data_IF_503811711630
#
_entry.id   IF_503811711630
#
_cell.length_a   1.000
_cell.length_b   1.000
_cell.length_c   1.000
_cell.angle_alpha   90.00
_cell.angle_beta   90.00
_cell.angle_gamma   90.00
#
_symmetry.space_group_name_H-M   'P 1'
#
loop_
_entity.id
_entity.type
_entity.pdbx_description
1 polymer ?
#
# COMPACT_ATOMS: atom_id res chain seq x y z
N UNK A 1 -11.89 5.54 8.74
CA UNK A 1 -11.48 5.68 9.93
C UNK A 1 -11.41 7.45 10.08
N UNK A 2 -11.02 8.18 9.02
CA UNK A 2 -11.22 9.79 9.32
C UNK A 2 -12.57 10.54 9.62
N UNK A 3 -14.23 9.72 9.43
CA UNK A 3 -15.27 10.32 10.04
C UNK A 3 -15.23 9.97 11.71
N UNK A 4 -14.99 8.45 12.25
CA UNK A 4 -15.19 8.33 13.09
C UNK A 4 -14.25 9.34 14.02
N UNK A 5 -13.44 9.15 14.10
CA UNK A 5 -12.57 10.16 15.25
C UNK A 5 -12.37 11.51 14.70
N UNK A 6 -13.21 12.08 14.12
CA UNK A 6 -14.00 13.59 14.11
C UNK A 6 -14.76 13.47 14.93
N UNK A 7 -15.65 12.72 14.82
CA UNK A 7 -16.87 12.24 15.75
C UNK A 7 -16.47 11.93 17.28
N UNK A 8 -15.35 11.85 17.49
CA UNK A 8 -14.57 11.34 19.02
C UNK A 8 -13.94 12.17 19.51
N UNK A 9 -13.52 13.88 18.59
CA UNK A 9 -13.35 14.92 19.14
C UNK A 9 -12.01 15.33 19.11
N UNK A 10 -11.25 14.25 18.38
CA UNK A 10 -9.75 14.22 18.06
C UNK A 10 -10.03 15.34 17.29
N UNK A 11 -8.17 15.84 17.13
CA UNK A 11 -7.61 17.18 16.23
C UNK A 11 -8.18 16.93 14.60
N UNK A 12 -8.79 17.85 14.30
CA UNK A 12 -8.57 17.80 12.74
C UNK A 12 -7.39 17.39 11.73
N UNK A 13 -6.42 18.03 12.30
CA UNK A 13 -5.09 18.02 11.53
C UNK A 13 -4.18 16.77 12.15
N UNK A 14 -4.54 16.55 13.27
CA UNK A 14 -4.03 15.29 13.83
C UNK A 14 -4.23 13.65 13.01
N UNK A 15 -5.88 14.03 12.62
CA UNK A 15 -6.88 12.75 12.42
C UNK A 15 -6.54 12.75 10.70
N UNK A 16 -6.64 13.70 9.96
CA UNK A 16 -6.45 14.06 8.77
C UNK A 16 -4.80 13.56 8.33
N UNK A 17 -3.81 13.95 9.03
CA UNK A 17 -2.50 13.56 8.65
C UNK A 17 -2.15 11.92 8.58
N UNK A 18 -2.90 11.39 10.54
CA UNK A 18 -2.18 9.98 10.66
C UNK A 18 -3.42 9.14 9.53
N UNK A 19 -3.92 9.23 8.89
CA UNK A 19 -5.39 8.60 7.92
C UNK A 19 -4.41 8.90 6.59
N UNK A 20 -3.84 9.98 5.93
CA UNK A 20 -2.94 10.30 4.92
C UNK A 20 -2.01 9.71 4.88
N UNK A 21 -0.72 9.83 5.92
CA UNK A 21 0.12 8.83 6.27
C UNK A 21 0.10 7.06 6.17
N UNK A 22 -1.04 6.99 7.13
CA UNK A 22 -1.31 5.36 6.80
C UNK A 22 -1.94 5.08 5.60
N UNK A 23 -2.41 5.76 4.66
CA UNK A 23 -3.02 4.92 3.49
C UNK A 23 -1.68 5.42 2.65
N UNK A 24 -1.05 6.17 2.31
CA UNK A 24 0.35 6.53 1.68
C UNK A 24 1.45 5.66 2.15
N UNK A 25 1.68 4.72 3.30
CA UNK A 25 2.55 4.19 3.74
C UNK A 25 2.12 2.56 3.59
N UNK A 26 0.66 2.35 3.72
CA UNK A 26 0.20 1.22 2.98
C UNK A 26 0.24 0.79 1.52
N UNK A 27 0.56 1.81 0.50
CA UNK A 27 0.68 1.41 -0.46
C UNK A 27 2.04 1.30 -1.19
N UNK A 28 3.03 1.31 -0.48
CA UNK A 28 4.46 1.28 -0.37
C UNK A 28 4.58 -0.24 0.88
N UNK A 29 3.87 -0.73 1.54
CA UNK A 29 4.06 -1.58 2.31
C UNK A 29 3.96 -3.23 1.45
N UNK A 30 4.90 -4.14 1.52
CA UNK A 30 4.72 -5.36 0.21
C UNK A 30 3.33 -5.81 0.57
N UNK A 31 2.91 -6.56 -0.15
CA UNK A 31 2.80 -6.36 -1.29
C UNK A 31 2.33 -5.33 -1.78
N UNK A 32 2.85 -4.06 -2.46
CA UNK A 32 2.62 -3.20 -3.00
C UNK A 32 2.62 -3.25 -5.00
N UNK A 33 1.64 -2.54 -5.28
CA UNK A 33 1.03 -3.03 -6.80
C UNK A 33 2.46 -1.74 -7.94
N UNK A 34 2.53 -0.67 -7.04
CA UNK A 34 3.88 0.20 -7.35
C UNK A 34 5.34 -0.34 -7.61
N UNK A 35 5.32 -1.35 -6.25
CA UNK A 35 6.14 -2.09 -6.69
C UNK A 35 6.52 -3.61 -7.51
N UNK A 36 5.44 -4.51 -7.81
CA UNK A 36 5.23 -4.81 -8.93
C UNK A 36 5.05 -4.20 -10.26
N UNK A 37 4.77 -3.24 -10.64
CA UNK A 37 5.03 -2.26 -11.95
C UNK A 37 6.06 -1.77 -12.22
N UNK A 38 6.74 -1.43 -11.33
CA UNK A 38 8.07 -1.05 -11.75
C UNK A 38 9.15 -2.23 -11.79
N UNK A 39 8.60 -3.81 -10.84
CA UNK A 39 9.97 -4.49 -11.25
C UNK A 39 9.27 -5.12 -12.58
N UNK A 40 8.19 -5.21 -13.11
CA UNK A 40 7.86 -5.37 -14.32
C UNK A 40 8.35 -4.20 -15.75
N UNK A 41 8.29 -2.91 -15.37
CA UNK A 41 9.18 -2.10 -16.42
C UNK A 41 10.65 -2.13 -16.38
N UNK A 42 11.03 -2.42 -15.32
CA UNK A 42 12.89 -2.12 -14.83
C UNK A 42 13.59 -3.54 -15.42
N UNK A 43 12.87 -4.74 -15.64
CA UNK A 43 12.62 -6.23 -15.27
C UNK A 43 13.67 -6.48 -14.48
N UNK A 44 13.48 -5.74 -12.60
CA UNK A 44 14.17 -6.73 -11.65
C UNK A 44 13.29 -7.80 -11.05
N UNK A 45 13.66 -8.65 -9.99
CA UNK A 45 13.04 -9.17 -9.26
C UNK A 45 11.97 -8.58 -8.76
N UNK A 46 10.50 -8.70 -8.76
CA UNK A 46 9.84 -7.96 -7.43
C UNK A 46 10.32 -8.27 -6.41
N UNK A 47 10.68 -10.00 -6.00
CA UNK A 47 10.96 -10.25 -4.56
C UNK A 47 11.70 -10.02 -3.92
N UNK A 48 13.19 -9.60 -4.78
CA UNK A 48 13.84 -8.34 -3.92
C UNK A 48 13.59 -6.74 -3.91
N UNK A 49 12.53 -6.53 -4.40
CA UNK A 49 12.25 -5.55 -4.66
C UNK A 49 11.78 -5.10 -3.25
N UNK A 50 10.36 -6.24 -2.66
CA UNK A 50 9.90 -6.32 -1.71
C UNK A 50 10.83 -6.48 -0.79
N UNK A 51 11.76 -6.98 -0.77
CA UNK A 51 12.68 -7.92 0.62
C UNK A 51 13.23 -6.28 0.49
N UNK A 52 14.10 -5.92 -0.14
CA UNK A 52 14.61 -4.42 -0.04
C UNK A 52 13.59 -2.85 0.34
N UNK A 53 12.16 -3.10 -0.27
CA UNK A 53 11.61 -2.17 0.53
C UNK A 53 10.91 -2.07 1.90
N UNK A 54 11.05 -3.57 2.76
CA UNK A 54 10.34 -3.76 3.72
C UNK A 54 11.25 -2.95 4.89
N UNK A 55 12.25 -2.97 5.21
CA UNK A 55 13.06 -2.16 6.12
C UNK A 55 12.88 -0.84 6.00
N UNK A 56 13.14 -0.24 5.01
CA UNK A 56 12.30 1.54 4.86
C UNK A 56 11.31 1.63 5.05
N UNK A 57 9.94 0.68 4.79
CA UNK A 57 8.79 1.02 5.10
C UNK A 57 8.84 0.66 7.09
N UNK A 58 9.26 -0.36 7.11
CA UNK A 58 9.20 -0.51 8.56
C UNK A 58 9.84 0.83 9.84
N UNK A 59 11.03 0.77 9.31
CA UNK A 59 11.05 2.73 9.53
C UNK A 59 10.61 3.57 9.41
N UNK A 60 9.89 4.23 8.26
CA UNK A 60 9.43 4.95 8.25
C UNK A 60 7.50 4.78 9.12
N UNK A 61 7.09 3.32 9.55
CA UNK A 61 6.02 3.03 10.32
C UNK A 61 6.36 3.22 11.45
N UNK A 62 7.64 3.19 12.38
CA UNK A 62 8.05 3.40 13.79
C UNK A 62 8.38 4.87 13.62
N UNK A 63 8.51 5.54 13.03
CA UNK A 63 8.69 7.22 12.64
C UNK A 63 7.64 7.59 13.10
N UNK A 64 6.73 7.45 12.19
CA UNK A 64 5.06 7.70 12.43
C UNK A 64 4.47 7.61 13.35
N UNK A 65 4.34 6.04 13.41
CA UNK A 65 4.06 6.05 15.13
C UNK A 65 4.83 6.43 16.47
N UNK A 66 5.62 6.50 16.32
CA UNK A 66 6.41 7.13 17.32
C UNK A 66 6.40 9.08 17.53
N UNK A 67 6.05 9.26 16.35
CA UNK A 67 5.55 10.76 16.28
C UNK A 67 4.54 11.08 16.66
N UNK A 68 3.01 9.88 16.11
CA UNK A 68 2.02 10.27 16.95
C UNK A 68 1.62 10.50 18.41
N UNK A 69 2.70 9.31 18.76
CA UNK A 69 2.58 8.74 20.04
C UNK A 69 3.52 10.14 20.88
N UNK A 70 4.35 10.96 20.35
CA UNK A 70 4.78 12.13 21.32
C UNK A 70 4.12 12.85 21.24
N UNK A 71 3.72 13.46 19.78
CA UNK A 71 2.84 14.03 19.81
C UNK A 71 1.10 14.48 20.93
N UNK A 72 0.48 13.41 20.69
CA UNK A 72 -0.21 13.18 22.13
C UNK A 72 0.15 13.09 23.54
N UNK A 73 1.32 12.91 23.66
CA UNK A 73 2.00 12.68 24.95
C UNK A 73 2.06 14.12 25.52
N UNK A 74 2.43 15.01 24.13
CA UNK A 74 2.99 16.21 24.52
C UNK A 74 1.15 17.31 24.79
N UNK A 75 0.73 16.49 24.17
CA UNK A 75 -0.89 17.53 23.83
C UNK A 75 -2.17 16.28 24.18
N UNK A 76 -2.64 15.38 25.39
CA UNK A 76 -3.31 14.75 25.32
C UNK A 76 -4.34 15.24 24.46
N UNK A 77 -4.91 16.14 24.85
CA UNK A 77 -6.54 17.05 24.20
C UNK A 77 -6.38 16.63 22.97
N UNK A 78 -5.56 16.48 22.06
CA UNK A 78 -5.75 15.90 20.63
C UNK A 78 -5.93 14.41 20.31
N UNK A 79 -6.32 13.82 20.76
CA UNK A 79 -6.71 12.54 21.16
C UNK A 79 -7.33 12.11 22.23
N UNK A 80 -8.98 12.80 22.45
CA UNK A 80 -9.27 12.74 23.79
C UNK A 80 -9.66 10.75 23.72
N UNK A 81 -9.76 10.22 24.91
CA UNK A 81 -10.13 8.91 25.06
C UNK A 81 -11.84 8.91 24.75
N UNK A 82 -12.23 7.96 24.21
CA UNK A 82 -13.49 7.76 23.63
C UNK A 82 -14.61 7.36 25.41
N UNK A 83 -15.85 8.62 25.70
CA UNK A 83 -16.54 7.99 26.55
C UNK A 83 -17.51 6.55 26.53
N UNK A 84 -17.55 6.25 27.62
CA UNK A 84 -18.48 5.18 27.38
C UNK A 84 -19.63 5.19 26.47
N UNK A 85 -20.40 6.30 26.34
CA UNK A 85 -21.35 6.88 25.65
C UNK A 85 -21.26 6.67 23.80
N UNK A 86 -20.03 6.78 23.94
CA UNK A 86 -19.57 6.78 22.85
C UNK A 86 -19.24 5.86 21.80
N UNK A 87 -19.32 4.39 22.77
CA UNK A 87 -19.00 2.97 22.34
C UNK A 87 -20.01 2.75 21.50
N UNK A 88 -20.25 2.17 19.95
CA UNK A 88 -21.09 1.66 19.40
C UNK A 88 -21.74 0.34 20.42
N UNK A 89 -23.16 0.40 20.47
CA UNK A 89 -23.90 -0.78 21.22
C UNK A 89 -23.85 -2.42 21.37
N UNK A 90 -22.51 -2.46 19.81
CA UNK A 90 -22.16 -3.75 19.58
C UNK A 90 -21.63 -4.60 20.79
N UNK A 91 -21.50 -6.21 20.60
CA UNK A 91 -20.15 -6.32 21.98
C UNK A 91 -19.14 -6.23 20.90
N UNK A 92 -17.95 -5.76 21.65
CA UNK A 92 -17.09 -5.56 21.11
C UNK A 92 -16.15 -6.77 20.23
N UNK A 93 -16.09 -6.17 19.00
CA UNK A 93 -15.86 -7.33 18.18
C UNK A 93 -14.39 -8.09 18.54
N UNK A 94 -14.24 -9.32 19.02
CA UNK A 94 -13.38 -9.88 18.90
C UNK A 94 -11.72 -9.61 18.14
N UNK A 95 -11.16 -8.25 18.33
CA UNK A 95 -10.57 -7.65 17.37
C UNK A 95 -9.58 -8.80 16.68
N UNK A 96 -8.79 -9.98 17.86
CA UNK A 96 -8.05 -10.81 17.62
C UNK A 96 -8.36 -11.85 16.40
N UNK A 97 -9.93 -12.04 16.01
CA UNK A 97 -10.54 -13.34 15.06
C UNK A 97 -10.55 -11.98 13.88
N UNK A 98 -11.20 -10.53 14.11
CA UNK A 98 -11.23 -9.85 13.20
C UNK A 98 -9.57 -9.76 12.23
N UNK A 99 -8.42 -10.04 12.70
CA UNK A 99 -7.36 -9.43 12.63
C UNK A 99 -6.58 -10.67 12.04
N UNK A 100 -6.88 -11.64 12.71
CA UNK A 100 -5.77 -13.35 13.04
C UNK A 100 -6.25 -13.39 11.18
N UNK A 101 -7.51 -13.60 10.59
CA UNK A 101 -7.52 -13.83 9.33
C UNK A 101 -6.71 -13.18 8.11
N UNK A 102 -6.62 -11.36 8.19
CA UNK A 102 -6.01 -10.98 7.33
C UNK A 102 -4.23 -11.15 7.64
N UNK A 103 -4.10 -11.11 8.73
CA UNK A 103 -2.58 -11.44 9.23
C UNK A 103 -1.89 -12.56 8.71
N UNK A 104 -3.11 -13.66 8.64
CA UNK A 104 -2.52 -14.98 7.89
C UNK A 104 -2.40 -15.20 6.95
N UNK A 105 -3.13 -14.29 6.57
CA UNK A 105 -3.21 -14.36 4.47
C UNK A 105 -1.54 -13.09 4.12
N UNK A 106 -1.69 -12.12 4.91
CA UNK A 106 -0.01 -11.60 4.48
C UNK A 106 1.12 -12.43 4.63
N UNK A 107 1.16 -13.18 6.15
CA UNK A 107 2.27 -14.10 6.45
C UNK A 107 2.48 -14.96 5.42
N UNK A 108 1.10 -15.85 4.87
CA UNK A 108 1.26 -16.69 3.63
C UNK A 108 1.55 -16.38 2.33
N UNK A 109 1.28 -15.46 2.26
CA UNK A 109 1.81 -14.61 0.89
C UNK A 109 3.16 -13.84 0.64
N UNK A 110 3.69 -13.36 2.10
CA UNK A 110 4.69 -13.01 2.04
C UNK A 110 6.03 -13.78 2.51
N UNK A 111 5.31 -14.72 3.24
CA UNK A 111 6.37 -16.16 3.16
C UNK A 111 6.55 -16.50 2.27
N UNK A 112 5.53 -17.08 1.49
CA UNK A 112 6.04 -17.70 0.40
C UNK A 112 7.16 -17.22 -0.67
N UNK A 113 6.63 -15.71 -0.55
CA UNK A 113 7.51 -14.84 -1.65
C UNK A 113 8.93 -15.18 -1.19
N UNK A 114 9.31 -14.71 0.07
CA UNK A 114 10.71 -14.83 0.28
C UNK A 114 11.07 -16.18 1.29
N UNK A 115 10.19 -17.15 1.04
CA UNK A 115 11.08 -18.39 1.39
C UNK A 115 11.27 -18.91 -0.06
N UNK A 116 11.34 -17.87 -0.91
CA UNK A 116 11.35 -18.39 -2.37
C UNK A 116 10.86 -19.83 -2.89
N UNK A 117 9.31 -19.88 -2.65
CA UNK A 117 8.69 -21.40 -2.53
C UNK A 117 7.76 -20.96 -3.65
N UNK A 118 7.10 -19.78 -3.68
CA UNK A 118 6.43 -19.30 -4.82
C UNK A 118 6.91 -18.10 -4.94
N UNK A 119 6.40 -17.58 -6.47
CA UNK A 119 6.66 -16.48 -7.48
C UNK A 119 5.44 -15.63 -6.73
N UNK A 120 5.58 -14.41 -7.46
CA UNK A 120 4.38 -13.39 -6.68
C UNK A 120 3.23 -13.57 -7.37
N UNK A 121 2.89 -14.42 -8.98
CA UNK A 121 1.72 -14.84 -9.40
C UNK A 121 0.92 -15.77 -8.61
N UNK A 122 1.54 -16.88 -8.17
CA UNK A 122 1.33 -18.01 -7.33
C UNK A 122 1.28 -17.68 -6.13
N UNK A 123 2.16 -16.79 -5.27
CA UNK A 123 1.76 -15.83 -4.14
C UNK A 123 0.19 -15.40 -3.99
N UNK A 124 -0.24 -14.42 -4.92
CA UNK A 124 -1.33 -13.65 -5.12
C UNK A 124 -2.05 -15.06 -5.00
N UNK A 125 -2.19 -16.30 -6.19
CA UNK A 125 -3.51 -16.98 -6.28
C UNK A 125 -3.63 -17.31 -4.57
N UNK A 126 -2.59 -17.56 -3.70
CA UNK A 126 -2.63 -18.69 -2.67
C UNK A 126 -3.72 -17.45 -1.80
N UNK A 127 -3.22 -15.95 -1.37
CA UNK A 127 -3.92 -14.64 -1.01
C UNK A 127 -5.29 -14.73 -1.30
N UNK A 128 -5.37 -15.02 -2.70
CA UNK A 128 -7.21 -14.75 -3.06
C UNK A 128 -7.91 -16.24 -2.47
N UNK A 129 -6.99 -17.66 -2.33
CA UNK A 129 -7.82 -18.62 -1.88
C UNK A 129 -8.20 -18.31 -0.31
N UNK A 130 -6.94 -18.00 -0.37
CA UNK A 130 -7.00 -17.58 1.42
C UNK A 130 -8.43 -16.61 1.95
N UNK A 131 -8.41 -15.38 1.26
CA UNK A 131 -9.50 -14.94 1.53
C UNK A 131 -10.72 -15.15 1.00
N UNK A 132 -10.88 -16.16 -0.14
CA UNK A 132 -12.41 -16.43 -0.36
C UNK A 132 -12.70 -17.50 0.50
N UNK A 133 -11.66 -18.47 1.32
CA UNK A 133 -11.96 -19.43 2.22
C UNK A 133 -12.53 -18.49 3.43
N UNK A 134 -11.76 -17.31 4.23
CA UNK A 134 -11.89 -16.78 4.98
C UNK A 134 -13.46 -16.23 5.05
N UNK A 135 -14.00 -15.36 3.81
CA UNK A 135 -15.06 -15.17 3.60
C UNK A 135 -16.35 -15.71 3.75
N UNK A 136 -16.21 -17.17 2.95
CA UNK A 136 -17.08 -18.42 2.69
C UNK A 136 -17.37 -19.03 3.78
N UNK A 137 -16.48 -19.11 4.95
CA UNK A 137 -16.75 -19.32 6.55
C UNK A 137 -17.42 -18.24 7.11
N UNK A 138 -17.24 -17.05 7.12
CA UNK A 138 -18.07 -15.74 7.57
C UNK A 138 -19.65 -15.66 6.73
N UNK A 139 -19.43 -16.36 5.71
CA UNK A 139 -20.82 -16.64 5.34
C UNK A 139 -21.31 -14.95 4.49
N UNK A 140 -20.16 -14.44 4.11
CA UNK A 140 -20.21 -12.80 3.50
C UNK A 140 -19.68 -13.02 2.27
N UNK A 141 -19.82 -14.57 1.34
CA UNK A 141 -19.26 -14.83 -0.07
C UNK A 141 -20.52 -14.48 -0.38
N UNK A 142 -20.84 -13.36 -1.32
CA UNK A 142 -21.82 -12.67 -2.23
C UNK A 142 -21.21 -12.94 -3.90
N UNK A 143 -22.13 -13.01 -5.24
CA UNK A 143 -21.69 -12.70 -6.64
C UNK A 143 -21.57 -11.58 -6.48
N UNK A 144 -22.67 -10.83 -5.75
CA UNK A 144 -22.25 -9.08 -5.88
C UNK A 144 -20.52 -8.66 -5.61
N UNK A 145 -20.44 -9.62 -4.17
CA UNK A 145 -18.97 -8.89 -3.95
C UNK A 145 -17.85 -9.31 -4.84
N UNK A 146 -17.97 -10.32 -5.27
CA UNK A 146 -16.88 -10.56 -6.56
C UNK A 146 -17.31 -10.31 -7.63
N UNK A 147 -18.24 -9.74 -7.68
CA UNK A 147 -18.27 -8.81 -9.08
C UNK A 147 -17.73 -7.62 -8.68
N UNK A 148 -17.74 -6.71 -7.54
CA UNK A 148 -17.31 -5.79 -6.65
C UNK A 148 -15.89 -5.54 -7.51
N UNK A 149 -15.48 -6.56 -6.53
CA UNK A 149 -14.05 -6.67 -6.36
C UNK A 149 -13.29 -7.22 -8.19
N UNK A 150 -13.93 -7.73 -8.69
CA UNK A 150 -13.60 -7.90 -10.03
C UNK A 150 -13.32 -6.32 -10.64
N UNK A 151 -14.60 -5.48 -10.41
CA UNK A 151 -14.92 -4.13 -11.64
C UNK A 151 -13.84 -3.38 -10.78
N UNK A 152 -13.58 -3.48 -9.68
CA UNK A 152 -12.07 -2.77 -8.69
C UNK A 152 -10.74 -3.10 -9.33
N UNK A 153 -11.01 -4.34 -9.27
CA UNK A 153 -9.61 -4.58 -9.71
C UNK A 153 -9.46 -4.44 -11.16
N UNK A 154 -10.21 -4.74 -12.28
CA UNK A 154 -10.21 -4.08 -13.60
C UNK A 154 -9.97 -2.67 -13.88
N UNK A 155 -10.53 -1.58 -12.75
CA UNK A 155 -10.11 -0.44 -13.09
C UNK A 155 -9.14 0.08 -12.68
N UNK A 156 -8.59 -0.47 -11.81
CA UNK A 156 -7.05 -0.60 -11.27
C UNK A 156 -6.11 -0.85 -12.22
N UNK A 157 -6.22 -2.25 -12.92
CA UNK A 157 -5.50 -2.29 -13.84
C UNK A 157 -5.81 -1.61 -14.89
N UNK A 158 -7.07 -1.53 -15.75
CA UNK A 158 -7.10 -0.18 -16.56
C UNK A 158 -6.27 1.11 -16.68
N UNK A 159 -6.44 1.63 -15.32
CA UNK A 159 -5.87 2.97 -15.00
C UNK A 159 -4.28 2.94 -15.04
N UNK A 160 -3.44 1.82 -14.80
CA UNK A 160 -2.14 1.34 -14.70
C UNK A 160 -2.02 1.30 -16.51
N UNK A 161 -2.27 0.66 -17.47
CA UNK A 161 -1.93 0.09 -18.57
C UNK A 161 -1.92 1.60 -19.46
N UNK A 162 -3.53 2.66 -18.89
CA UNK A 162 -3.94 4.04 -19.63
C UNK A 162 -2.20 4.68 -19.18
N UNK A 163 -2.13 4.59 -17.90
CA UNK A 163 -0.71 5.65 -17.75
C UNK A 163 0.39 5.26 -18.66
N UNK A 164 0.46 3.58 -18.83
CA UNK A 164 1.94 2.86 -19.14
C UNK A 164 1.66 3.83 -20.81
N UNK A 165 0.59 3.40 -21.87
CA UNK A 165 0.40 3.97 -22.60
C UNK A 165 0.78 5.49 -22.60
N UNK A 166 0.21 6.08 -22.41
CA UNK A 166 0.68 7.67 -22.22
C UNK A 166 2.38 7.85 -21.85
N UNK A 167 2.78 6.71 -20.72
CA UNK A 167 4.13 7.37 -20.60
C UNK A 167 5.00 7.05 -21.68
N UNK A 168 4.84 5.35 -22.54
CA UNK A 168 5.22 4.97 -23.83
C UNK A 168 5.37 5.97 -24.83
N UNK A 169 4.09 6.46 -25.22
CA UNK A 169 4.12 7.38 -26.32
C UNK A 169 5.08 9.14 -25.58
N UNK A 170 4.71 9.38 -24.81
CA UNK A 170 5.98 10.55 -24.36
C UNK A 170 7.29 10.16 -24.88
N UNK A 171 7.40 9.16 -23.76
CA UNK A 171 9.07 8.54 -24.29
C UNK A 171 9.45 8.27 -25.32
N UNK A 172 8.61 8.34 -26.29
CA UNK A 172 8.52 7.56 -27.89
C UNK A 172 9.33 9.23 -28.34
N UNK A 173 7.97 10.12 -28.24
CA UNK A 173 8.34 11.90 -29.03
C UNK A 173 9.63 12.41 -28.42
N UNK A 174 9.82 11.98 -26.84
CA UNK A 174 10.73 12.33 -26.42
C UNK A 174 12.17 11.86 -26.55
N UNK A 175 12.38 10.79 -27.05
CA UNK A 175 13.57 10.27 -27.63
C UNK A 175 13.50 10.42 -28.84
N UNK A 176 12.69 10.35 -29.81
CA UNK A 176 12.54 10.88 -31.42
C UNK A 176 13.04 12.44 -31.50
N UNK A 177 12.66 13.17 -30.21
CA UNK A 177 13.68 15.06 -30.58
C UNK A 177 14.48 15.09 -29.66
N UNK A 178 15.43 13.46 -29.51
CA UNK A 178 16.86 14.14 -28.95
C UNK A 178 16.87 13.86 -27.36
N UNK A 179 15.83 13.84 -26.99
CA UNK A 179 16.25 14.57 -25.48
C UNK A 179 16.78 13.43 -24.83
N UNK A 180 17.08 12.16 -25.16
CA UNK A 180 18.14 11.55 -24.82
C UNK A 180 19.81 11.70 -24.39
N UNK A 181 19.94 12.33 -25.66
CA UNK A 181 21.35 12.61 -25.92
C UNK A 181 21.18 14.58 -25.27
N UNK A 182 20.24 15.22 -25.14
CA UNK A 182 20.14 16.34 -24.32
C UNK A 182 20.12 16.50 -23.04
N UNK A 183 19.89 15.41 -22.63
CA UNK A 183 20.02 15.10 -20.82
C UNK A 183 21.26 14.27 -20.64
N UNK A 184 21.93 13.73 -21.96
CA UNK A 184 23.43 13.21 -21.87
C UNK A 184 24.51 14.22 -21.41
N UNK A 185 23.83 14.80 -22.18
CA UNK A 185 25.41 16.26 -22.52
C UNK A 185 24.98 17.11 -20.99
N UNK A 186 23.81 17.69 -20.65
CA UNK A 186 23.43 18.01 -19.55
C UNK A 186 24.53 17.55 -18.07
N UNK A 187 24.22 16.39 -18.30
CA UNK A 187 24.76 15.01 -17.19
C UNK A 187 26.43 15.26 -17.20
N UNK A 188 27.11 15.39 -17.92
CA UNK A 188 28.12 15.27 -18.42
C UNK A 188 28.85 17.23 -18.37
N UNK A 189 27.47 18.08 -18.88
CA UNK A 189 28.14 19.12 -18.78
C UNK A 189 28.32 19.57 -16.94
N UNK A 190 27.15 19.20 -15.73
CA UNK A 190 27.45 19.14 -14.58
C UNK A 190 28.77 18.39 -13.89
N UNK A 191 28.95 17.06 -14.39
CA UNK A 191 29.56 16.32 -14.00
C UNK A 191 31.19 16.56 -14.38
N UNK A 192 31.31 17.65 -15.14
CA UNK A 192 32.71 18.07 -15.23
C UNK A 192 33.40 17.58 -16.39
N UNK A 193 32.51 16.67 -17.11
CA UNK A 193 33.81 15.90 -17.80
C UNK A 193 33.96 16.15 -19.47
N UNK A 194 35.03 16.29 -19.70
CA UNK A 194 35.37 16.17 -21.19
C UNK A 194 35.76 14.83 -21.77
N UNK A 195 34.92 14.30 -22.58
CA UNK A 195 35.52 13.03 -23.24
C UNK A 195 33.89 12.59 -23.80
#
# INVERSE_FOLDING_TARGET
>A
ALPQMLRLGYDRKLAIGTTCAGGALGTMLPPSIVLIIYGLTANVSIGDLFKGAFLPALILALLYMGYVLVRVWLKPEMAPIPSDQDQPDTPAPNFFKALLFPILSVVVVLGSIYGGVASVTEASALGVLGIAISTWIRGELSLAMVRKATISTLRVCGMIIWIGIGATALVGVYNLMGGIEFVREMVFAVSGGDG
#
